data_IF_576964402510
#
_entry.id   IF_576964402510
#
_cell.length_a   1.000
_cell.length_b   1.000
_cell.length_c   1.000
_cell.angle_alpha   90.00
_cell.angle_beta   90.00
_cell.angle_gamma   90.00
#
_symmetry.space_group_name_H-M   'P 1'
#
loop_
_entity.id
_entity.type
_entity.pdbx_description
1 polymer ?
#
# COMPACT_ATOMS: atom_id res chain seq x y z
N UNK A 1 1.14 21.59 8.00
CA UNK A 1 1.60 21.88 9.00
C UNK A 1 2.91 20.97 10.30
N UNK A 2 4.02 21.43 10.52
CA UNK A 2 4.95 20.92 11.07
C UNK A 2 4.91 19.82 11.79
N UNK A 3 4.98 18.57 12.03
CA UNK A 3 4.83 17.46 12.68
C UNK A 3 5.19 18.42 14.38
N UNK A 4 4.30 18.54 15.31
CA UNK A 4 4.43 17.97 16.27
C UNK A 4 4.91 17.16 17.61
N UNK A 5 6.19 17.13 17.86
CA UNK A 5 7.01 16.54 18.51
C UNK A 5 5.97 15.91 20.18
N UNK A 6 5.54 16.89 20.46
CA UNK A 6 4.46 16.93 21.83
C UNK A 6 2.84 16.66 21.85
N UNK A 7 2.58 16.07 20.39
CA UNK A 7 1.61 15.35 20.40
C UNK A 7 1.02 13.91 20.72
N UNK A 8 0.15 13.65 20.98
CA UNK A 8 -0.49 12.00 22.14
C UNK A 8 -0.24 11.00 20.48
N UNK A 9 0.67 10.11 20.26
CA UNK A 9 0.53 9.27 19.45
C UNK A 9 -0.88 8.37 19.93
N UNK A 10 -1.64 8.55 18.16
CA UNK A 10 -2.52 7.59 18.17
C UNK A 10 -2.30 6.58 17.49
N UNK A 11 -2.59 5.10 18.04
CA UNK A 11 -2.14 4.11 16.68
C UNK A 11 -3.45 4.16 15.61
N UNK A 12 -3.15 3.49 14.36
CA UNK A 12 -3.70 3.77 13.56
C UNK A 12 -3.95 2.05 13.34
N UNK A 13 -5.04 1.40 12.95
CA UNK A 13 -5.53 0.61 12.51
C UNK A 13 -4.70 0.04 10.69
N UNK A 14 -3.94 -0.95 10.57
CA UNK A 14 -3.39 -0.91 9.39
C UNK A 14 -3.81 -2.07 8.55
N UNK A 15 -4.63 -2.73 7.39
CA UNK A 15 -4.61 -3.48 6.94
C UNK A 15 -3.58 -3.85 5.77
N UNK A 16 -3.20 -4.60 5.56
CA UNK A 16 -1.81 -5.29 5.11
C UNK A 16 -2.17 -5.59 3.38
N UNK A 17 -2.59 -5.84 2.28
CA UNK A 17 -2.69 -6.48 1.22
C UNK A 17 -0.96 -6.54 0.20
N UNK A 18 -1.21 -8.22 0.22
CA UNK A 18 0.26 -8.17 -0.79
C UNK A 18 -0.71 -9.03 -2.32
N UNK A 19 -0.48 -7.97 -3.14
CA UNK A 19 -0.84 -8.85 -4.49
C UNK A 19 0.64 -9.37 -5.20
N UNK A 20 -0.20 -10.58 -5.57
CA UNK A 20 0.92 -11.75 -5.72
C UNK A 20 0.38 -12.72 -6.35
N UNK A 21 1.17 -13.47 -7.53
CA UNK A 21 0.25 -14.07 -8.33
C UNK A 21 1.02 -16.24 -8.00
N UNK A 22 2.22 -15.71 -6.89
CA UNK A 22 2.95 -16.52 -6.75
C UNK A 22 2.76 -16.85 -5.45
N UNK A 23 3.38 -15.78 -4.60
CA UNK A 23 3.41 -15.94 -3.29
C UNK A 23 2.45 -16.49 -2.61
N UNK A 24 2.39 -17.41 -1.09
CA UNK A 24 1.71 -17.26 -0.23
C UNK A 24 2.04 -16.95 1.35
N UNK A 25 1.56 -17.14 2.54
CA UNK A 25 1.80 -16.87 3.76
C UNK A 25 3.06 -16.90 3.84
N UNK A 26 3.96 -18.19 3.32
CA UNK A 26 4.92 -18.81 4.19
C UNK A 26 6.56 -17.98 3.34
N UNK A 27 6.10 -17.08 2.44
CA UNK A 27 6.86 -16.87 1.08
C UNK A 27 6.62 -14.94 1.31
N UNK A 28 5.75 -14.53 1.59
CA UNK A 28 5.62 -13.25 1.67
C UNK A 28 6.45 -12.18 2.73
N UNK A 29 7.46 -11.98 2.25
CA UNK A 29 8.63 -11.17 2.65
C UNK A 29 8.11 -9.45 3.06
N UNK A 30 7.52 -9.18 1.85
CA UNK A 30 7.02 -7.74 1.75
C UNK A 30 5.92 -7.53 2.67
N UNK A 31 5.03 -8.35 2.96
CA UNK A 31 4.01 -8.15 3.69
C UNK A 31 4.63 -8.31 5.33
N UNK A 32 5.45 -9.25 5.47
CA UNK A 32 5.90 -9.67 6.50
C UNK A 32 6.94 -8.14 7.07
N UNK A 33 7.39 -7.52 6.24
CA UNK A 33 8.23 -6.68 6.30
C UNK A 33 7.66 -5.59 6.85
N UNK A 34 6.41 -5.23 6.08
CA UNK A 34 5.29 -3.85 6.80
C UNK A 34 4.61 -4.23 7.27
N UNK A 35 4.29 -5.23 8.08
CA UNK A 35 3.97 -5.26 9.94
C UNK A 35 4.93 -5.76 10.45
N UNK A 36 5.96 -6.06 10.48
CA UNK A 36 6.87 -5.62 11.76
C UNK A 36 7.19 -4.08 11.99
N UNK A 37 7.52 -3.51 10.65
CA UNK A 37 7.60 -1.70 10.55
C UNK A 37 6.88 -1.30 11.50
N UNK A 38 5.36 -1.50 11.05
CA UNK A 38 3.98 -0.97 11.63
C UNK A 38 3.60 -1.42 12.69
N UNK A 39 4.17 -2.67 13.65
CA UNK A 39 4.35 -3.01 15.00
C UNK A 39 5.26 -2.20 15.35
N UNK A 40 6.92 -1.91 15.04
CA UNK A 40 7.77 -0.93 15.83
C UNK A 40 7.31 0.60 15.64
N UNK A 41 6.59 0.54 15.03
CA UNK A 41 6.24 2.06 14.91
C UNK A 41 4.71 2.49 15.82
N UNK A 42 4.53 0.79 16.56
CA UNK A 42 3.25 1.48 17.21
C UNK A 42 1.67 1.42 17.37
N UNK A 43 1.54 0.81 15.83
CA UNK A 43 0.45 0.98 15.07
C UNK A 43 0.04 -0.96 14.92
N UNK A 44 -1.53 -0.96 14.93
CA UNK A 44 -2.05 -1.79 15.12
C UNK A 44 -2.50 -2.55 13.67
N UNK A 45 -1.70 -3.46 13.17
CA UNK A 45 -2.48 -5.16 12.12
C UNK A 45 -3.64 -5.36 12.47
N UNK A 46 -4.86 -4.32 11.43
CA UNK A 46 -6.32 -4.27 11.40
C UNK A 46 -6.41 -6.12 10.56
N UNK A 47 -5.59 -6.01 9.73
CA UNK A 47 -6.25 -7.51 8.51
C UNK A 47 -4.64 -7.75 7.77
N UNK A 48 -4.54 -8.87 6.98
CA UNK A 48 -3.56 -9.33 6.51
C UNK A 48 -4.39 -10.48 5.16
N UNK A 49 -4.00 -9.78 4.38
CA UNK A 49 -4.62 -10.70 3.12
C UNK A 49 -3.06 -10.54 1.70
N UNK A 50 -3.66 -11.70 1.07
CA UNK A 50 -2.62 -12.12 -0.13
C UNK A 50 -3.69 -12.53 -0.80
N UNK A 51 -3.88 -11.68 -2.32
CA UNK A 51 -4.24 -11.72 -3.37
C UNK A 51 -3.55 -11.89 -5.02
N UNK A 52 -4.65 -12.56 -6.11
CA UNK A 52 -3.98 -12.34 -7.01
C UNK A 52 -3.79 -11.51 -7.90
N UNK A 53 -3.40 -10.73 -9.15
CA UNK A 53 -3.03 -9.52 -9.59
C UNK A 53 -3.76 -9.83 -10.33
N UNK A 54 -5.01 -9.01 -9.81
CA UNK A 54 -6.76 -8.86 -10.66
C UNK A 54 -7.11 -7.73 -10.12
N UNK A 55 -7.90 -6.87 -10.94
CA UNK A 55 -8.17 -5.71 -10.44
C UNK A 55 -9.39 -6.12 -9.73
N UNK A 56 -10.45 -6.88 -9.88
CA UNK A 56 -11.65 -6.88 -8.89
C UNK A 56 -11.44 -7.77 -8.09
N UNK A 57 -10.59 -8.82 -8.08
CA UNK A 57 -10.16 -9.18 -6.81
C UNK A 57 -9.49 -8.38 -5.31
N UNK A 58 -8.95 -7.30 -5.95
CA UNK A 58 -7.92 -6.22 -5.43
C UNK A 58 -8.98 -5.28 -4.66
N UNK A 59 -9.86 -4.66 -6.10
CA UNK A 59 -11.04 -3.67 -5.59
C UNK A 59 -12.30 -4.32 -4.22
N UNK A 60 -12.51 -5.64 -4.53
CA UNK A 60 -13.23 -6.15 -3.61
C UNK A 60 -12.91 -5.88 -2.31
N UNK A 61 -11.14 -6.69 -2.19
CA UNK A 61 -10.86 -6.79 -1.26
C UNK A 61 -10.78 -4.91 -0.28
N UNK A 62 -10.34 -4.39 -1.31
CA UNK A 62 -9.85 -2.57 -0.56
C UNK A 62 -10.97 -1.94 -0.46
N UNK A 63 -12.77 -2.15 -1.06
CA UNK A 63 -13.75 -2.23 -0.37
C UNK A 63 -14.38 -2.77 0.93
N UNK A 64 -13.94 -3.59 0.83
CA UNK A 64 -14.68 -4.50 2.23
C UNK A 64 -13.43 -4.28 3.45
N UNK A 65 -12.54 -3.48 3.18
CA UNK A 65 -11.52 -3.02 4.26
C UNK A 65 -11.95 -1.01 4.22
N UNK A 66 -12.63 -0.57 3.41
CA UNK A 66 -12.63 0.72 3.44
C UNK A 66 -13.91 0.64 4.24
N UNK A 67 -15.57 -0.31 3.84
CA UNK A 67 -16.27 -0.23 4.62
C UNK A 67 -16.44 -1.02 5.94
N UNK A 68 -14.87 -1.00 6.32
CA UNK A 68 -14.96 -1.88 7.81
C UNK A 68 -14.21 -0.88 8.56
N UNK A 69 -15.10 -0.48 9.82
CA UNK A 69 -14.97 0.62 10.89
C UNK A 69 -13.48 0.18 11.74
N UNK A 70 -12.94 -1.19 11.68
CA UNK A 70 -12.09 -1.68 12.01
C UNK A 70 -10.37 -1.24 11.39
N UNK A 71 -10.75 -0.86 10.52
CA UNK A 71 -9.80 0.08 9.31
C UNK A 71 -9.61 1.18 9.39
N UNK A 72 -8.42 1.62 9.48
CA UNK A 72 -7.93 3.23 9.14
C UNK A 72 -7.24 3.70 7.87
N UNK A 73 -6.55 2.58 7.59
CA UNK A 73 -5.75 2.80 6.69
C UNK A 73 -4.74 1.11 5.82
N UNK A 74 -5.35 1.24 4.21
CA UNK A 74 -4.76 0.45 3.60
C UNK A 74 -3.45 0.35 3.19
N UNK A 75 -2.20 -0.06 3.20
CA UNK A 75 -1.59 -0.27 2.59
C UNK A 75 -1.22 -1.45 1.42
N UNK A 76 -1.05 -1.61 0.41
CA UNK A 76 -0.96 -2.43 -0.63
C UNK A 76 0.84 -2.96 -1.02
N UNK A 77 1.57 -3.76 -1.61
CA UNK A 77 2.80 -4.12 -1.54
C UNK A 77 2.47 -5.24 -3.25
N UNK A 78 3.01 -4.79 -4.51
CA UNK A 78 2.69 -6.29 -5.57
C UNK A 78 1.91 -5.18 -6.04
N UNK A 79 2.25 -5.66 -7.58
CA UNK A 79 1.41 -5.50 -8.39
C UNK A 79 1.39 -4.29 -8.94
N UNK A 80 2.47 -3.25 -8.80
CA UNK A 80 2.64 -2.36 -9.86
C UNK A 80 3.71 -1.60 -10.64
N UNK A 81 4.37 -3.02 -11.33
CA UNK A 81 4.77 -2.77 -12.22
C UNK A 81 4.45 -2.77 -13.55
N UNK A 82 4.93 -2.87 -14.50
CA UNK A 82 4.77 -2.46 -15.72
C UNK A 82 4.19 -3.27 -16.98
N UNK A 83 3.89 -4.49 -16.04
CA UNK A 83 3.56 -5.78 -17.36
C UNK A 83 2.43 -5.64 -17.14
N UNK A 84 1.97 -6.10 -18.49
CA UNK A 84 0.09 -6.56 -18.46
C UNK A 84 -0.47 -7.58 -17.42
N UNK A 85 0.15 -7.98 -16.40
CA UNK A 85 -0.53 -8.32 -14.69
C UNK A 85 -0.55 -7.40 -13.94
N UNK A 86 0.76 -6.69 -13.71
CA UNK A 86 0.25 -5.53 -13.14
C UNK A 86 -0.37 -4.54 -12.89
N UNK A 87 -1.22 -4.56 -12.14
CA UNK A 87 -2.82 -3.63 -12.06
C UNK A 87 -3.22 -2.96 -10.83
N UNK A 88 -2.52 -3.40 -10.07
CA UNK A 88 -2.58 -2.35 -8.64
C UNK A 88 -3.29 -0.97 -8.32
N UNK A 89 -2.28 0.06 -9.65
CA UNK A 89 -2.51 1.25 -9.49
C UNK A 89 -3.97 1.28 -10.10
N UNK A 90 -4.44 0.82 -11.51
CA UNK A 90 -5.69 0.85 -11.83
C UNK A 90 -6.57 -0.09 -11.10
N UNK A 91 -6.59 -0.68 -10.06
CA UNK A 91 -7.68 -1.18 -8.88
C UNK A 91 -7.48 -0.14 -7.75
N UNK A 92 -6.57 0.75 -7.79
CA UNK A 92 -6.03 1.66 -6.66
C UNK A 92 -7.35 3.36 -7.37
N UNK A 93 -7.42 3.52 -8.42
CA UNK A 93 -7.90 4.44 -8.86
C UNK A 93 -9.16 4.13 -9.30
N UNK A 94 -9.72 3.02 -9.38
CA UNK A 94 -11.39 2.63 -9.56
C UNK A 94 -12.26 3.07 -7.93
N UNK A 95 -11.60 2.83 -7.11
CA UNK A 95 -11.74 3.12 -5.97
C UNK A 95 -11.83 4.54 -5.03
N UNK A 96 -10.73 5.16 -5.71
CA UNK A 96 -10.02 6.60 -5.20
C UNK A 96 -11.77 7.91 -5.49
N UNK A 97 -11.69 8.02 -4.07
CA UNK A 97 -12.16 9.63 -3.84
C UNK A 97 -11.76 11.10 -4.56
N UNK A 98 -10.30 10.85 -4.18
CA UNK A 98 -9.26 11.76 -4.39
C UNK A 98 -8.08 11.07 -4.02
N UNK A 99 -7.07 11.30 -5.37
CA UNK A 99 -5.66 10.79 -5.74
C UNK A 99 -4.52 11.67 -4.26
N UNK A 100 -3.39 11.02 -4.07
CA UNK A 100 -2.32 11.87 -3.63
C UNK A 100 -1.28 12.07 -4.30
N UNK A 101 -1.08 12.26 -5.86
CA UNK A 101 0.41 12.43 -6.65
C UNK A 101 1.30 12.38 -6.15
N UNK A 102 1.26 13.28 -5.02
CA UNK A 102 2.60 14.01 -4.51
C UNK A 102 3.21 12.98 -3.77
N UNK A 103 2.74 11.30 -3.70
CA UNK A 103 3.31 10.10 -2.88
C UNK A 103 4.14 9.12 -3.57
N UNK A 104 3.51 9.28 -4.66
CA UNK A 104 4.28 8.76 -6.14
C UNK A 104 5.41 9.36 -6.69
N UNK A 105 5.21 9.99 -6.65
CA UNK A 105 6.67 11.80 -6.77
C UNK A 105 7.17 11.69 -5.98
N UNK A 106 7.10 11.65 -4.85
CA UNK A 106 8.03 11.93 -3.88
C UNK A 106 8.92 10.28 -3.38
N UNK A 107 8.38 9.67 -3.83
CA UNK A 107 8.81 7.91 -3.99
C UNK A 107 9.55 7.74 -4.59
N UNK A 108 9.21 8.09 -5.45
CA UNK A 108 10.33 7.65 -7.26
C UNK A 108 11.55 8.48 -7.11
N UNK A 109 11.28 10.04 -7.12
CA UNK A 109 12.62 11.18 -6.45
C UNK A 109 13.59 10.36 -5.24
N UNK A 110 13.45 9.75 -4.05
CA UNK A 110 14.08 9.37 -3.05
C UNK A 110 14.39 7.90 -3.51
N UNK A 111 13.77 6.96 -4.30
CA UNK A 111 13.97 5.51 -5.59
C UNK A 111 15.14 5.90 -5.82
N UNK A 112 15.24 6.89 -6.68
CA UNK A 112 16.08 7.74 -8.04
C UNK A 112 17.25 7.42 -6.93
N UNK A 113 17.65 8.60 -5.91
CA UNK A 113 18.53 7.83 -5.30
C UNK A 113 19.20 6.84 -4.40
N UNK A 114 18.59 5.65 -4.98
CA UNK A 114 19.63 4.62 -4.38
C UNK A 114 18.99 3.75 -5.50
N UNK A 115 18.18 3.70 -6.53
CA UNK A 115 17.98 2.51 -7.47
C UNK A 115 18.42 3.22 -9.06
N UNK A 116 18.41 4.49 -8.88
CA UNK A 116 18.76 5.22 -10.22
C UNK A 116 17.43 5.32 -11.20
N UNK A 117 17.28 5.18 -12.51
CA UNK A 117 16.60 5.17 -13.58
C UNK A 117 15.57 4.08 -13.58
N UNK A 118 15.91 2.81 -12.72
CA UNK A 118 15.11 1.87 -12.50
C UNK A 118 14.13 2.34 -12.08
N UNK A 119 13.79 3.42 -11.27
CA UNK A 119 12.35 3.83 -10.52
C UNK A 119 11.73 4.17 -11.93
N UNK A 120 11.39 4.41 -13.16
CA UNK A 120 10.78 4.98 -13.89
C UNK A 120 9.94 4.03 -14.30
N UNK A 121 10.31 2.64 -13.74
CA UNK A 121 9.28 1.73 -13.78
C UNK A 121 8.27 1.27 -12.83
N UNK A 122 8.52 2.35 -11.44
CA UNK A 122 7.94 2.41 -10.36
C UNK A 122 6.68 3.04 -10.43
N UNK A 123 5.48 2.88 -10.31
CA UNK A 123 4.19 2.89 -10.30
C UNK A 123 3.24 3.13 -9.23
N UNK A 124 4.44 3.43 -7.63
CA UNK A 124 3.76 3.63 -6.70
C UNK A 124 3.13 5.01 -6.94
N UNK A 125 1.42 4.42 -5.79
CA UNK A 125 0.38 5.58 -6.10
C UNK A 125 -0.08 5.51 -4.72
N UNK A 126 -1.55 6.49 -4.56
CA UNK A 126 -1.63 6.68 -3.28
C UNK A 126 -3.03 7.63 -3.25
N UNK A 127 -4.04 7.37 -2.31
CA UNK A 127 -5.32 7.61 -2.70
C UNK A 127 -6.30 7.71 -1.61
N UNK A 128 -7.07 8.59 -1.20
CA UNK A 128 -8.25 8.66 -0.77
C UNK A 128 -9.40 7.79 -0.70
N UNK A 129 -10.08 7.03 -0.29
CA UNK A 129 -11.32 6.46 -0.46
C UNK A 129 -12.47 6.70 1.14
N UNK A 130 -13.59 7.03 0.78
CA UNK A 130 -14.30 7.40 1.98
C UNK A 130 -14.01 7.48 3.43
N UNK A 131 -12.70 8.18 3.36
CA UNK A 131 -11.97 8.62 4.31
C UNK A 131 -10.89 7.75 5.09
N UNK A 132 -11.12 6.36 4.39
CA UNK A 132 -9.77 5.90 4.26
C UNK A 132 -8.27 6.00 3.56
N UNK A 133 -7.33 5.81 4.05
CA UNK A 133 -6.37 6.15 3.26
C UNK A 133 -5.48 5.08 2.71
N UNK A 134 -5.33 5.04 1.36
CA UNK A 134 -4.89 3.77 0.54
C UNK A 134 -3.37 4.11 -0.15
N UNK A 135 -2.36 3.41 0.14
CA UNK A 135 -0.67 3.63 -0.27
C UNK A 135 -0.57 2.10 -1.07
N UNK A 136 -0.23 2.25 -2.27
CA UNK A 136 -0.18 0.96 -3.36
C UNK A 136 1.76 1.16 -3.40
N UNK A 137 2.59 0.18 -3.06
CA UNK A 137 3.77 0.13 -3.17
C UNK A 137 4.13 -0.82 -3.72
N UNK A 138 5.92 -1.02 -4.14
CA UNK A 138 5.74 -1.97 -4.74
C UNK A 138 6.28 -3.56 -4.10
N UNK A 139 6.51 -4.12 -4.99
CA UNK A 139 6.53 -5.34 -4.35
C UNK A 139 7.87 -6.26 -3.88
N UNK A 140 9.11 -5.33 -4.03
CA UNK A 140 10.39 -5.35 -3.65
C UNK A 140 10.91 -4.95 -1.60
N UNK A 141 11.44 -5.37 -1.24
CA UNK A 141 11.78 -5.30 0.05
C UNK A 141 12.06 -4.19 0.64
N UNK A 142 13.02 -3.11 -0.62
CA UNK A 142 13.64 -2.02 -0.45
C UNK A 142 15.46 -3.24 -0.45
#
# INVERSE_FOLDING_TARGET
MPIDPNSVFLPVRIAVLTVSDTRGLADDRSGDTLIARLSEAGHVLADRRIVRDDVDTIVAVLNGWIDDPGVDCIITTGGTGVTGRDVTPEAVERIADKMIPGFGELFRWLSFQTIGTSTVQSRACACVARGTYIFALPGSTG
#
